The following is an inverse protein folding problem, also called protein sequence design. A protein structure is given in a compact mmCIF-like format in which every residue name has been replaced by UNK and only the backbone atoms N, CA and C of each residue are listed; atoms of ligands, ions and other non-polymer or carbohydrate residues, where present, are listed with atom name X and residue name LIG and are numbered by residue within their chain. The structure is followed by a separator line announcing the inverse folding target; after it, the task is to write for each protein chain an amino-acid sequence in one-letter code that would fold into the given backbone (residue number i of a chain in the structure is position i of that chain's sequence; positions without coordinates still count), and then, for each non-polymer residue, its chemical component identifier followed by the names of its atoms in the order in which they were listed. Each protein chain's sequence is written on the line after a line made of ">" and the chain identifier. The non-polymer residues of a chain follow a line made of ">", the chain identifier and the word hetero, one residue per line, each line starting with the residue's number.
data_IF_835928193562
#
_entry.id   IF_835928193562
#
_cell.length_a   1.000
_cell.length_b   1.000
_cell.length_c   1.000
_cell.angle_alpha   90.00
_cell.angle_beta   90.00
_cell.angle_gamma   90.00
#
_symmetry.space_group_name_H-M   'P 1'
#
loop_
_entity.id
_entity.type
_entity.pdbx_description
1 polymer ?
#
# COMPACT_ATOMS: atom_id res chain seq x y z
N UNK A 1 -3.19 23.86 23.32
CA UNK A 1 -4.09 23.39 23.58
C UNK A 1 -4.23 22.98 21.92
N UNK A 2 -4.32 21.35 22.20
CA UNK A 2 -4.48 20.36 21.25
C UNK A 2 -6.11 20.06 20.89
N UNK A 3 -7.12 20.64 19.44
CA UNK A 3 -8.43 21.23 19.53
C UNK A 3 -8.44 19.51 19.51
N UNK A 4 -9.64 19.23 20.49
CA UNK A 4 -10.24 17.35 20.67
C UNK A 4 -10.90 16.95 19.17
N UNK A 5 -11.29 17.94 18.53
CA UNK A 5 -12.75 17.74 17.05
C UNK A 5 -11.50 17.59 16.05
N UNK A 6 -10.26 16.92 16.14
CA UNK A 6 -9.66 17.27 14.76
C UNK A 6 -9.45 15.52 14.72
N UNK A 7 -9.35 14.85 15.86
CA UNK A 7 -9.29 13.36 16.40
C UNK A 7 -10.27 11.88 15.86
N UNK A 8 -11.46 12.53 15.16
CA UNK A 8 -12.76 11.27 15.06
C UNK A 8 -12.70 11.18 13.61
N UNK A 9 -12.83 12.15 12.51
CA UNK A 9 -12.36 11.79 11.32
C UNK A 9 -11.64 10.72 10.53
N UNK A 10 -10.61 11.20 10.86
CA UNK A 10 -9.36 10.53 10.92
C UNK A 10 -9.21 9.51 11.24
N UNK A 11 -9.58 9.15 12.42
CA UNK A 11 -9.22 7.89 13.43
C UNK A 11 -9.99 6.99 12.59
N UNK A 12 -11.80 7.41 12.12
CA UNK A 12 -12.24 6.31 11.54
C UNK A 12 -11.96 6.25 10.28
N UNK A 13 -11.37 6.97 9.02
CA UNK A 13 -10.23 6.58 7.82
C UNK A 13 -9.29 5.61 8.30
N UNK A 14 -8.28 5.77 9.14
CA UNK A 14 -7.66 4.60 10.08
C UNK A 14 -8.00 3.56 9.89
N UNK A 15 -9.26 3.18 10.62
CA UNK A 15 -9.66 2.04 11.07
C UNK A 15 -10.46 1.56 9.61
N UNK A 16 -11.12 2.34 8.78
CA UNK A 16 -11.33 1.88 7.36
C UNK A 16 -10.44 1.20 6.60
N UNK A 17 -9.08 2.06 6.78
CA UNK A 17 -8.00 1.59 5.97
C UNK A 17 -7.28 0.39 6.41
N UNK A 18 -7.21 0.10 7.56
CA UNK A 18 -7.18 -1.19 7.86
C UNK A 18 -7.81 -1.72 7.81
N UNK A 19 -9.18 -2.20 7.93
CA UNK A 19 -10.18 -2.80 7.47
C UNK A 19 -10.13 -3.26 6.10
N UNK A 20 -10.26 -2.60 4.84
CA UNK A 20 -10.12 -2.71 3.60
C UNK A 20 -8.16 -3.90 3.92
N UNK A 21 -7.55 -2.81 4.01
CA UNK A 21 -5.88 -3.47 3.94
C UNK A 21 -6.21 -5.08 4.60
N UNK A 22 -6.71 -5.43 5.31
CA UNK A 22 -7.40 -7.11 6.33
C UNK A 22 -7.77 -7.85 5.43
N UNK A 23 -8.53 -7.32 4.68
CA UNK A 23 -8.74 -8.05 3.38
C UNK A 23 -7.89 -8.57 2.39
N UNK A 24 -7.18 -7.97 2.42
CA UNK A 24 -5.86 -8.63 1.42
C UNK A 24 -4.62 -9.14 1.67
N UNK A 25 -4.80 -9.21 3.19
CA UNK A 25 -3.67 -9.90 4.01
C UNK A 25 -3.36 -11.46 2.89
N UNK A 26 -2.02 -12.08 2.69
CA UNK A 26 -1.29 -12.71 1.59
C UNK A 26 -1.65 -12.48 0.68
N UNK A 27 -2.46 -11.67 -0.31
CA UNK A 27 -2.65 -11.24 -1.45
C UNK A 27 -1.92 -9.75 -2.22
N UNK A 28 -1.36 -9.75 -3.39
CA UNK A 28 -0.59 -8.58 -4.10
C UNK A 28 -1.67 -7.72 -3.67
N UNK A 29 -1.55 -6.32 -3.12
CA UNK A 29 -1.81 -5.37 -3.23
C UNK A 29 -0.87 -3.72 -3.80
N UNK A 30 -1.44 -3.16 -4.03
CA UNK A 30 -0.99 -1.95 -4.61
C UNK A 30 -0.83 -0.70 -3.65
N UNK A 31 -0.01 -0.19 -3.63
CA UNK A 31 0.11 1.16 -2.62
C UNK A 31 0.64 2.40 -3.22
N UNK A 32 -0.68 3.15 -3.70
CA UNK A 32 -0.70 4.96 -3.93
C UNK A 32 0.18 5.50 -3.40
N UNK A 33 1.11 6.01 -4.38
CA UNK A 33 1.89 7.50 -3.56
C UNK A 33 1.67 8.53 -4.79
N UNK A 34 1.80 9.52 -4.37
CA UNK A 34 1.95 11.03 -5.63
C UNK A 34 2.58 11.14 -6.45
N UNK A 35 3.70 10.02 -6.84
CA UNK A 35 4.23 9.79 -7.88
C UNK A 35 4.92 8.84 -8.48
N UNK A 36 4.35 7.40 -7.89
CA UNK A 36 5.07 6.31 -7.48
C UNK A 36 3.62 5.12 -7.24
N UNK A 37 3.82 3.93 -7.33
CA UNK A 37 3.39 3.02 -7.00
C UNK A 37 4.00 1.84 -6.72
N UNK A 38 3.86 1.03 -5.16
CA UNK A 38 4.44 0.19 -4.68
C UNK A 38 3.44 -1.00 -4.36
N UNK A 39 4.61 -2.74 -5.41
CA UNK A 39 3.95 -3.35 -5.37
C UNK A 39 4.17 -4.38 -4.68
N UNK A 40 3.14 -5.04 -3.87
CA UNK A 40 4.17 -6.44 -3.33
C UNK A 40 3.08 -7.22 -2.10
N UNK A 41 3.08 -8.24 -1.60
CA UNK A 41 2.29 -9.27 -1.18
C UNK A 41 2.25 -8.69 0.54
N UNK A 42 0.83 -8.21 0.62
CA UNK A 42 0.44 -7.82 1.89
C UNK A 42 0.66 -8.76 3.06
N UNK A 43 1.65 -8.50 4.12
CA UNK A 43 1.29 -10.03 5.54
C UNK A 43 1.16 -9.02 6.61
N UNK A 44 1.08 -8.24 6.60
CA UNK A 44 -0.12 -7.78 8.18
C UNK A 44 -0.43 -5.89 7.52
N UNK A 45 -0.91 -5.43 8.83
CA UNK A 45 -1.56 -4.60 8.55
C UNK A 45 -2.64 -4.27 9.99
N UNK A 46 -2.08 -3.02 10.44
CA UNK A 46 -2.29 -2.38 11.76
C UNK A 46 -2.24 -1.41 12.32
N UNK A 47 -3.15 -0.94 13.11
CA UNK A 47 -2.49 1.02 13.16
C UNK A 47 -1.33 1.01 14.39
N UNK A 48 -0.76 1.89 13.83
CA UNK A 48 0.43 2.04 14.38
C UNK A 48 0.55 4.18 14.67
N UNK A 49 1.02 4.48 16.05
CA UNK A 49 0.80 6.14 16.19
C UNK A 49 2.40 6.40 15.74
N UNK A 50 2.44 7.04 14.78
CA UNK A 50 4.01 7.87 14.00
C UNK A 50 4.86 8.43 15.37
N UNK A 51 5.06 8.28 15.93
CA UNK A 51 6.09 8.92 17.05
C UNK A 51 5.34 10.37 17.92
N UNK A 52 5.72 11.15 17.42
CA UNK A 52 6.05 12.67 18.48
C UNK A 52 4.65 13.17 18.03
N UNK A 53 3.49 13.02 17.05
CA UNK A 53 2.60 13.94 16.78
C UNK A 53 1.30 13.04 17.09
N UNK A 54 1.89 11.87 18.32
CA UNK A 54 0.22 10.72 17.90
C UNK A 54 -0.81 10.41 16.65
N UNK A 55 -0.14 10.52 15.80
CA UNK A 55 -1.22 10.60 14.88
C UNK A 55 -1.73 9.42 14.11
N UNK A 56 -2.32 8.61 14.21
CA UNK A 56 -2.63 7.14 14.02
C UNK A 56 -2.22 6.73 12.49
N UNK A 57 -1.93 5.84 12.00
CA UNK A 57 -1.51 5.84 10.58
C UNK A 57 -2.07 4.41 10.39
N UNK A 58 -2.28 3.31 9.13
CA UNK A 58 -2.53 1.93 9.17
C UNK A 58 -0.92 2.01 8.72
N UNK A 59 -0.30 0.75 9.15
CA UNK A 59 0.45 0.32 8.83
C UNK A 59 0.84 -0.44 8.39
N UNK A 60 0.86 -0.73 7.01
CA UNK A 60 1.14 -2.19 6.31
C UNK A 60 2.83 -2.75 5.96
N UNK A 61 2.49 -3.80 6.31
CA UNK A 61 4.10 -5.10 6.42
C UNK A 61 3.97 -5.66 4.88
N UNK A 62 4.46 -5.50 3.77
CA UNK A 62 4.42 -6.10 2.61
C UNK A 62 5.94 -6.55 2.19
N UNK A 63 5.79 -7.33 1.38
CA UNK A 63 6.69 -8.45 1.55
C UNK A 63 7.03 -8.04 -0.38
N UNK A 64 8.47 -8.54 -0.41
CA UNK A 64 9.41 -8.32 -1.73
C UNK A 64 8.51 -7.00 -2.35
N UNK A 65 8.39 -5.65 -2.02
CA UNK A 65 7.39 -4.55 -2.62
C UNK A 65 8.48 -4.19 -3.73
N UNK A 66 8.19 -3.62 -5.04
CA UNK A 66 8.29 -3.11 -6.30
C UNK A 66 7.82 -2.17 -6.16
N UNK A 67 8.61 -0.76 -6.35
CA UNK A 67 8.74 0.58 -7.02
C UNK A 67 7.84 0.87 -8.29
N UNK A 68 7.29 1.21 -9.04
CA UNK A 68 6.72 1.30 -10.10
C UNK A 68 6.58 3.29 -10.23
N UNK A 69 7.52 4.01 -11.08
CA UNK A 69 6.94 5.11 -11.39
C UNK A 69 6.14 5.55 -12.17
N UNK A 70 5.29 6.85 -12.03
CA UNK A 70 4.02 6.70 -12.93
C UNK A 70 4.84 8.24 -13.36
N UNK A 71 4.46 7.65 -14.97
CA UNK A 71 5.03 7.99 -16.49
C UNK A 71 6.68 7.89 -16.49
N UNK A 72 7.35 7.06 -15.84
CA UNK A 72 8.32 6.08 -16.26
C UNK A 72 7.86 4.89 -15.63
N UNK A 73 8.21 3.87 -16.92
CA UNK A 73 8.54 2.43 -16.29
C UNK A 73 9.71 1.96 -15.88
N UNK A 74 10.35 2.79 -14.90
CA UNK A 74 11.67 2.67 -13.99
C UNK A 74 11.18 1.81 -12.98
N UNK A 75 11.25 0.68 -12.21
CA UNK A 75 11.26 -0.71 -11.37
C UNK A 75 12.67 -0.55 -10.61
N UNK A 76 12.05 -0.26 -9.34
CA UNK A 76 13.20 -0.09 -8.34
C UNK A 76 13.12 -1.48 -7.42
N UNK A 77 13.71 -2.65 -7.27
CA UNK A 77 13.52 -2.88 -6.56
C UNK A 77 14.21 -3.06 -5.05
N UNK A 78 13.02 -2.61 -4.00
CA UNK A 78 13.43 -2.67 -2.42
C UNK A 78 14.05 -4.19 -2.05
N UNK A 79 13.88 -4.15 -0.61
CA UNK A 79 14.46 -4.82 0.70
C UNK A 79 13.55 -6.24 0.51
N UNK A 80 13.77 -6.90 0.71
CA UNK A 80 12.58 -8.23 1.15
C UNK A 80 11.37 -7.82 1.85
N UNK A 81 11.39 -6.79 2.66
CA UNK A 81 10.19 -6.48 3.34
C UNK A 81 10.46 -5.20 3.69
N UNK A 82 9.28 -4.37 3.19
CA UNK A 82 8.84 -2.87 3.20
C UNK A 82 7.56 -2.72 4.35
N UNK A 83 7.88 -1.44 5.30
CA UNK A 83 7.13 -0.79 5.99
C UNK A 83 5.93 0.44 5.31
N UNK A 84 4.86 0.33 4.90
CA UNK A 84 4.10 1.52 4.31
C UNK A 84 3.04 2.14 5.43
N UNK A 85 2.82 2.97 5.72
CA UNK A 85 2.12 4.36 6.44
C UNK A 85 1.16 4.42 5.52
N UNK A 86 -0.19 4.46 5.54
CA UNK A 86 -1.45 4.69 4.82
C UNK A 86 -2.25 5.25 5.86
N UNK A 87 -3.66 6.87 5.17
CA UNK A 87 -4.05 6.93 6.09
C UNK A 87 -5.54 6.72 5.32
N UNK A 88 -5.90 6.50 4.28
CA UNK A 88 -6.65 6.51 3.50
C UNK A 88 -7.24 5.42 2.71
N UNK A 89 -8.51 4.61 2.63
CA UNK A 89 -8.35 3.43 1.37
C UNK A 89 -7.97 3.27 0.12
N UNK A 90 -8.37 4.39 -0.07
CA UNK A 90 -8.27 4.41 -1.70
C UNK A 90 -7.00 4.82 -2.23
N UNK A 91 -5.61 4.72 -1.24
CA UNK A 91 -4.56 4.86 -1.48
C UNK A 91 -4.24 3.14 -1.68
N UNK A 92 -4.49 2.21 -0.74
CA UNK A 92 -5.02 0.86 -1.28
C UNK A 92 -5.72 0.75 -2.49
N UNK A 93 -5.07 -0.28 -3.51
CA UNK A 93 -5.88 -0.69 -4.79
C UNK A 93 -5.38 -2.13 -4.85
N UNK A 94 -6.54 -2.82 -5.50
CA UNK A 94 -5.82 -3.83 -6.32
C UNK A 94 -5.62 -4.04 -7.56
N UNK A 95 -5.16 -5.22 -8.23
CA UNK A 95 -4.68 -5.28 -9.60
C UNK A 95 -5.72 -4.99 -10.78
N UNK A 96 -7.05 -5.16 -10.28
CA UNK A 96 -8.18 -4.53 -10.96
C UNK A 96 -8.50 -3.26 -10.90
N UNK A 97 -8.08 -2.50 -10.61
CA UNK A 97 -8.32 -0.66 -9.84
C UNK A 97 -7.03 -0.67 -10.84
N UNK A 98 -6.34 -0.91 -10.94
CA UNK A 98 -4.62 -0.59 -11.82
C UNK A 98 -4.74 -0.66 -13.05
N UNK A 99 -5.89 -1.97 -13.96
CA UNK A 99 -5.56 -1.82 -15.29
C UNK A 99 -6.18 -1.13 -15.74
N UNK A 100 -7.17 -0.23 -14.89
CA UNK A 100 -7.97 0.76 -15.95
C UNK A 100 -6.92 1.86 -15.44
N UNK A 101 -6.66 2.18 -14.83
CA UNK A 101 -6.01 3.47 -14.66
C UNK A 101 -4.51 4.04 -15.05
N UNK A 102 -3.60 2.50 -14.67
CA UNK A 102 -1.51 2.68 -15.50
C UNK A 102 -2.20 1.27 -16.52
N UNK A 103 -2.79 1.36 -17.49
CA UNK A 103 -2.66 0.14 -17.92
C UNK A 103 -0.98 -0.39 -18.33
N UNK A 104 -0.20 0.45 -18.68
CA UNK A 104 1.40 -0.06 -18.83
C UNK A 104 1.88 -0.63 -17.76
N UNK A 105 1.49 -0.38 -16.80
CA UNK A 105 2.13 -0.55 -15.45
C UNK A 105 1.83 -1.83 -14.64
N UNK A 106 0.51 -2.24 -15.43
CA UNK A 106 -0.69 -2.93 -15.02
C UNK A 106 -0.05 -4.39 -16.00
N UNK A 107 0.23 -3.99 -17.41
CA UNK A 107 1.13 -5.20 -18.05
C UNK A 107 2.39 -5.49 -16.95
N UNK A 108 3.38 -5.35 -16.95
CA UNK A 108 4.16 -5.39 -16.11
C UNK A 108 3.96 -6.18 -15.11
N UNK A 109 3.25 -5.41 -13.88
CA UNK A 109 3.04 -6.08 -13.05
C UNK A 109 2.43 -7.77 -12.67
N UNK A 110 1.37 -7.50 -13.97
CA UNK A 110 0.83 -8.80 -14.18
C UNK A 110 1.45 -10.20 -15.34
N UNK A 111 2.62 -10.01 -15.33
CA UNK A 111 3.91 -10.48 -16.13
C UNK A 111 4.82 -11.17 -15.15
N UNK A 112 4.97 -10.14 -13.93
CA UNK A 112 5.90 -10.49 -12.75
C UNK A 112 4.90 -11.13 -11.49
N UNK A 113 3.54 -11.18 -12.13
CA UNK A 113 2.99 -12.23 -10.98
C UNK A 113 3.13 -13.69 -11.09
N UNK A 114 2.96 -13.09 -12.98
CA UNK A 114 3.17 -14.65 -13.81
C UNK A 114 4.11 -15.30 -13.53
N UNK A 115 5.12 -14.56 -13.25
CA UNK A 115 6.37 -15.53 -13.12
C UNK A 115 6.82 -16.15 -11.81
N UNK A 116 5.80 -15.46 -10.59
CA UNK A 116 5.98 -15.65 -9.40
C UNK A 116 6.89 -14.87 -8.62
N UNK A 117 6.80 -13.52 -8.87
CA UNK A 117 8.01 -12.79 -8.40
C UNK A 117 7.86 -12.87 -6.71
N UNK A 118 6.12 -12.86 -6.69
CA UNK A 118 5.73 -12.42 -5.27
C UNK A 118 5.83 -13.25 -4.71
N UNK A 119 5.62 -14.48 -5.46
CA UNK A 119 5.53 -15.75 -4.71
C UNK A 119 6.49 -16.20 -3.80
N UNK A 120 6.57 -16.72 -2.39
CA UNK A 120 7.68 -17.08 -1.74
C UNK A 120 8.21 -18.52 -1.72
N UNK A 121 9.41 -18.44 -1.42
CA UNK A 121 10.28 -19.48 -1.74
C UNK A 121 9.50 -20.81 -0.99
#
# INVERSE_FOLDING_TARGET
>A
MINPNVSQPHNQEVEKTKMKARSFIKKIIIISQSTSLIVGKLQSADIDKMGATNYPACKLTVFKPKRYSIGNTFQFNMEDQGIYFVNKPEMIMTLDEISDKYPEIFREIHINVGKGVWDGA
#
